data_IF_134057561020
#
_entry.id   IF_134057561020
#
_cell.length_a   1.000
_cell.length_b   1.000
_cell.length_c   1.000
_cell.angle_alpha   90.00
_cell.angle_beta   90.00
_cell.angle_gamma   90.00
#
_symmetry.space_group_name_H-M   'P 1'
#
loop_
_entity.id
_entity.type
_entity.pdbx_description
1 polymer ?
#
# COMPACT_ATOMS: atom_id res chain seq x y z
N UNK A 1 -10.86 15.10 -3.35
CA UNK A 1 -10.91 13.79 -4.29
C UNK A 1 -9.56 13.86 -4.06
N UNK A 2 -8.67 12.70 -3.60
CA UNK A 2 -7.34 11.94 -3.35
C UNK A 2 -7.32 10.62 -4.22
N UNK A 3 -6.14 10.78 -4.70
CA UNK A 3 -5.67 9.84 -5.79
C UNK A 3 -4.09 9.32 -5.32
N UNK A 4 -3.94 8.13 -5.34
CA UNK A 4 -2.91 7.16 -5.14
C UNK A 4 -2.08 6.59 -6.59
N UNK A 5 -1.06 6.32 -6.68
CA UNK A 5 -0.69 5.49 -7.94
C UNK A 5 0.02 4.41 -7.27
N UNK A 6 -0.42 3.01 -7.48
CA UNK A 6 0.30 1.53 -7.04
C UNK A 6 1.91 1.79 -6.90
N UNK A 7 2.21 2.12 -7.80
CA UNK A 7 3.71 2.40 -8.21
C UNK A 7 4.46 3.00 -6.91
N UNK A 8 3.69 4.42 -6.30
CA UNK A 8 3.98 5.50 -5.58
C UNK A 8 4.51 4.31 -4.22
N UNK A 9 3.67 3.14 -3.98
CA UNK A 9 4.10 2.70 -2.99
C UNK A 9 4.87 1.18 -2.76
N UNK A 10 5.90 1.33 -4.57
CA UNK A 10 7.44 0.35 -4.68
C UNK A 10 6.70 -0.74 -5.00
N UNK A 11 5.41 -1.13 -5.47
CA UNK A 11 5.14 -2.01 -6.22
C UNK A 11 5.34 -1.56 -7.67
N UNK A 12 5.66 -2.73 -8.65
CA UNK A 12 5.55 -2.37 -10.45
C UNK A 12 3.98 -2.42 -10.55
N UNK A 13 3.44 -1.41 -10.48
CA UNK A 13 1.53 -1.15 -10.59
C UNK A 13 1.10 0.37 -11.25
N UNK A 14 0.72 0.05 -12.29
CA UNK A 14 0.44 1.20 -12.75
C UNK A 14 -1.11 1.94 -12.11
N UNK A 15 -1.95 1.31 -11.57
CA UNK A 15 -3.17 0.88 -10.83
C UNK A 15 -3.50 2.37 -10.20
N UNK A 16 -4.60 3.20 -10.21
CA UNK A 16 -4.63 4.22 -9.76
C UNK A 16 -5.77 4.19 -9.03
N UNK A 17 -5.57 4.47 -7.64
CA UNK A 17 -6.59 4.26 -6.29
C UNK A 17 -6.91 5.78 -6.64
N UNK A 18 -8.52 5.84 -5.89
CA UNK A 18 -9.11 7.47 -6.38
C UNK A 18 -10.52 7.00 -5.00
N UNK A 19 -10.10 8.50 -4.93
CA UNK A 19 -11.43 8.43 -3.40
C UNK A 19 -11.33 9.63 -3.00
N UNK A 20 -12.88 9.70 -1.68
CA UNK A 20 -13.09 10.70 -1.61
C UNK A 20 -12.23 11.11 0.21
N UNK A 21 -11.78 10.18 1.24
CA UNK A 21 -11.29 10.38 2.04
C UNK A 21 -9.97 9.43 1.99
N UNK A 22 -8.63 9.61 3.21
CA UNK A 22 -8.10 8.79 3.44
C UNK A 22 -8.63 6.78 3.30
N UNK A 23 -9.47 7.03 4.24
CA UNK A 23 -9.73 5.43 4.58
C UNK A 23 -10.31 5.21 3.09
N UNK A 24 -11.25 5.37 2.21
CA UNK A 24 -10.88 4.90 1.10
C UNK A 24 -10.10 4.67 -0.10
N UNK A 25 -9.07 5.77 0.13
CA UNK A 25 -8.04 4.95 -0.55
C UNK A 25 -7.22 4.07 0.32
N UNK A 26 -7.08 3.75 1.36
CA UNK A 26 -6.57 3.29 2.29
C UNK A 26 -7.62 1.69 2.04
N UNK A 27 -8.76 1.38 2.33
CA UNK A 27 -9.28 0.37 1.60
C UNK A 27 -9.08 -0.53 0.14
N UNK A 28 -9.31 0.88 -0.76
CA UNK A 28 -9.43 0.26 -1.95
C UNK A 28 -7.97 0.02 -2.46
N UNK A 29 -6.76 0.99 -1.81
CA UNK A 29 -5.36 0.04 -2.11
C UNK A 29 -4.67 -1.54 -1.60
N UNK A 30 -5.59 -1.15 -0.28
CA UNK A 30 -5.47 -2.88 0.03
C UNK A 30 -6.18 -3.74 -0.66
N UNK A 31 -7.71 -3.37 -1.29
CA UNK A 31 -8.05 -4.51 -1.89
C UNK A 31 -7.46 -4.90 -3.20
N UNK A 32 -7.08 -4.18 -3.53
CA UNK A 32 -6.23 -4.24 -5.03
C UNK A 32 -4.73 -4.77 -5.00
N UNK A 33 -3.97 -5.11 -3.72
CA UNK A 33 -2.35 -5.06 -3.45
C UNK A 33 -3.11 -7.43 -2.73
N UNK A 34 -4.03 -7.45 -2.35
CA UNK A 34 -4.85 -8.39 -1.95
C UNK A 34 -4.72 -9.33 -3.27
N UNK A 35 -5.61 -8.62 -4.16
CA UNK A 35 -5.76 -9.17 -5.24
C UNK A 35 -4.81 -9.63 -6.42
N UNK A 36 -4.33 -8.58 -6.95
CA UNK A 36 -3.35 -8.11 -7.64
C UNK A 36 -2.27 -8.54 -7.54
N UNK A 37 -1.39 -8.36 -6.15
CA UNK A 37 -0.05 -8.63 -5.38
C UNK A 37 0.14 -9.84 -4.85
N UNK A 38 -1.07 -10.71 -4.41
CA UNK A 38 -1.17 -11.65 -3.80
C UNK A 38 -0.27 -11.39 -2.12
N UNK A 39 -0.77 -10.09 -1.62
CA UNK A 39 -0.14 -9.72 -0.71
C UNK A 39 -1.39 -10.14 0.46
N UNK A 40 -1.07 -10.18 1.73
CA UNK A 40 -1.89 -11.32 2.55
C UNK A 40 -2.65 -9.79 3.30
N UNK A 41 -4.08 -9.93 4.05
CA UNK A 41 -3.99 -8.61 4.88
C UNK A 41 -3.01 -8.62 6.19
N UNK A 42 -2.24 -9.84 6.62
CA UNK A 42 -1.69 -9.68 7.41
C UNK A 42 -0.15 -8.82 6.81
N UNK A 43 0.24 -8.68 5.84
CA UNK A 43 1.02 -7.84 4.92
C UNK A 43 0.48 -6.47 5.03
N UNK A 44 0.13 -6.20 5.19
CA UNK A 44 -0.52 -4.68 4.83
C UNK A 44 -1.09 -4.18 6.13
N UNK A 45 -2.22 -5.09 7.30
CA UNK A 45 -2.09 -4.23 8.16
C UNK A 45 -1.56 -4.71 9.52
N UNK A 46 -0.28 -3.82 10.22
CA UNK A 46 0.36 -3.98 11.43
C UNK A 46 -0.63 -3.00 12.41
N UNK A 47 -0.60 -3.72 14.05
CA UNK A 47 -1.15 -3.04 14.91
C UNK A 47 -0.88 -2.09 14.85
N UNK A 48 -1.82 -0.75 14.02
CA UNK A 48 -2.47 0.86 14.58
C UNK A 48 -1.14 1.40 13.69
N UNK A 49 -0.72 1.22 12.84
CA UNK A 49 -0.16 2.24 11.91
C UNK A 49 -0.48 1.92 10.18
N UNK A 50 -1.61 2.42 9.66
CA UNK A 50 -1.87 2.39 8.14
C UNK A 50 -0.58 2.87 7.46
N UNK A 51 -0.02 2.28 6.37
CA UNK A 51 1.02 2.90 5.57
C UNK A 51 1.92 2.19 6.07
N UNK A 52 2.54 1.05 6.32
CA UNK A 52 3.32 0.05 5.94
C UNK A 52 3.43 -0.11 4.21
N UNK A 53 2.54 0.00 3.40
CA UNK A 53 2.50 -0.16 2.46
C UNK A 53 4.25 1.07 1.64
N UNK A 54 4.78 1.92 2.20
CA UNK A 54 5.87 2.29 2.31
C UNK A 54 7.57 1.90 2.31
N UNK A 55 7.58 0.59 2.97
CA UNK A 55 8.80 0.38 3.07
C UNK A 55 9.46 -0.84 2.13
N UNK A 56 10.04 -0.14 1.32
CA UNK A 56 11.55 -0.36 1.01
C UNK A 56 12.39 0.04 1.76
N UNK A 57 11.48 0.55 3.19
CA UNK A 57 12.70 1.06 4.41
C UNK A 57 13.48 0.00 5.12
N UNK A 58 12.87 -1.70 5.31
CA UNK A 58 13.11 -2.46 5.86
C UNK A 58 14.76 -3.37 4.98
N UNK A 59 14.69 -3.56 3.39
CA UNK A 59 16.11 -3.88 2.94
C UNK A 59 16.77 -2.58 3.37
N UNK A 60 16.49 -1.06 3.26
CA UNK A 60 17.63 -0.19 3.82
C UNK A 60 17.98 0.00 5.40
N UNK A 61 17.11 -1.08 6.13
CA UNK A 61 17.52 -1.30 7.57
C UNK A 61 19.14 -2.31 7.85
N UNK A 62 18.66 -3.69 6.94
CA UNK A 62 19.52 -4.90 7.27
C UNK A 62 20.67 -4.46 5.63
N UNK A 63 21.12 -3.30 5.27
CA UNK A 63 22.34 -2.99 4.58
C UNK A 63 22.89 -1.89 4.83
N UNK A 64 23.03 -1.45 6.28
CA UNK A 64 23.81 -0.41 6.65
C UNK A 64 24.04 -0.77 8.26
#
# INVERSE_FOLDING_TARGET
MLRLICRETGLDCDFVIEGETEEEILSKGADHAIKVHDLKAEDIFFEQTPCNFLCQTLSKLSNR
#
